data_IF_679144160152
#
_entry.id   IF_679144160152
#
_cell.length_a   1.000
_cell.length_b   1.000
_cell.length_c   1.000
_cell.angle_alpha   90.00
_cell.angle_beta   90.00
_cell.angle_gamma   90.00
#
_symmetry.space_group_name_H-M   'P 1'
#
loop_
_entity.id
_entity.type
_entity.pdbx_description
1 polymer ?
#
# COMPACT_ATOMS: atom_id res chain seq x y z
N UNK A 1 -16.53 62.45 -48.79
CA UNK A 1 -16.48 63.46 -47.70
C UNK A 1 -16.63 63.19 -46.48
N UNK A 2 -15.98 63.63 -45.52
CA UNK A 2 -16.60 63.83 -44.34
C UNK A 2 -16.63 62.23 -43.16
N UNK A 3 -16.01 62.51 -42.30
CA UNK A 3 -15.19 62.96 -41.05
C UNK A 3 -17.35 63.68 -40.36
N UNK A 4 -17.42 63.71 -38.85
CA UNK A 4 -16.88 63.10 -37.33
C UNK A 4 -17.72 62.45 -36.84
N UNK A 5 -17.26 62.20 -35.26
CA UNK A 5 -17.76 61.75 -34.03
C UNK A 5 -18.69 62.39 -33.49
N UNK A 6 -19.47 62.22 -32.31
CA UNK A 6 -19.64 62.00 -31.23
C UNK A 6 -20.20 60.88 -30.40
N UNK A 7 -20.11 59.99 -29.49
CA UNK A 7 -19.70 59.69 -28.52
C UNK A 7 -20.78 60.35 -26.97
N UNK A 8 -20.63 58.96 -26.14
CA UNK A 8 -20.41 57.84 -25.73
C UNK A 8 -20.72 57.39 -24.31
N UNK A 9 -21.02 56.18 -24.63
CA UNK A 9 -21.62 55.51 -23.39
C UNK A 9 -21.35 54.06 -23.30
N UNK A 10 -20.14 53.53 -22.94
CA UNK A 10 -19.63 53.49 -21.89
C UNK A 10 -20.22 51.62 -21.46
N UNK A 11 -19.70 51.15 -21.40
CA UNK A 11 -19.17 49.51 -20.76
C UNK A 11 -20.05 49.00 -20.42
N UNK A 12 -19.67 47.72 -20.99
CA UNK A 12 -19.76 46.59 -20.65
C UNK A 12 -20.99 45.41 -20.72
N UNK A 13 -21.78 44.66 -21.44
CA UNK A 13 -21.60 43.56 -22.12
C UNK A 13 -20.84 42.78 -21.32
N UNK A 14 -20.24 41.95 -20.49
CA UNK A 14 -20.35 40.88 -20.59
C UNK A 14 -20.46 39.77 -19.40
N UNK A 15 -22.06 39.28 -19.36
CA UNK A 15 -22.08 37.81 -19.12
C UNK A 15 -21.97 37.15 -17.83
N UNK A 16 -23.43 36.68 -17.82
CA UNK A 16 -23.67 35.45 -16.97
C UNK A 16 -23.57 35.17 -15.50
N UNK A 17 -24.53 35.41 -14.87
CA UNK A 17 -24.78 34.95 -13.22
C UNK A 17 -25.19 33.56 -13.90
N UNK A 18 -24.14 32.54 -13.39
CA UNK A 18 -24.09 31.10 -13.07
C UNK A 18 -24.57 30.73 -11.54
N UNK A 19 -25.80 30.26 -11.53
CA UNK A 19 -26.45 29.67 -9.98
C UNK A 19 -25.59 29.55 -8.93
N UNK A 20 -26.58 29.84 -8.10
CA UNK A 20 -26.36 29.14 -6.44
C UNK A 20 -26.14 28.27 -6.48
N UNK A 21 -25.63 27.50 -5.90
CA UNK A 21 -25.63 26.10 -5.82
C UNK A 21 -25.81 26.47 -3.72
N UNK A 22 -26.81 25.32 -3.82
CA UNK A 22 -27.10 25.69 -2.12
C UNK A 22 -25.81 24.70 -1.66
N UNK A 23 -25.20 24.95 -0.51
CA UNK A 23 -23.98 24.27 0.11
C UNK A 23 -25.24 23.78 1.10
N UNK A 24 -25.10 22.57 1.44
CA UNK A 24 -25.67 21.48 2.79
C UNK A 24 -24.40 21.15 3.68
N UNK A 25 -24.85 22.29 4.50
CA UNK A 25 -23.78 22.06 5.58
C UNK A 25 -23.84 20.90 6.36
N UNK A 26 -22.51 20.28 6.16
CA UNK A 26 -22.19 18.80 7.26
C UNK A 26 -22.13 19.87 8.75
N UNK A 27 -22.75 19.46 9.39
CA UNK A 27 -22.61 20.02 11.49
C UNK A 27 -21.62 18.85 11.49
N UNK A 28 -20.23 19.99 11.82
CA UNK A 28 -19.36 19.45 12.57
C UNK A 28 -19.54 19.27 14.22
N UNK A 29 -19.38 18.12 14.58
CA UNK A 29 -19.38 18.18 15.70
C UNK A 29 -18.51 18.05 16.74
N UNK A 30 -17.64 19.23 17.06
CA UNK A 30 -16.31 19.44 17.42
C UNK A 30 -16.23 20.76 18.29
N UNK A 31 -15.80 20.84 19.76
CA UNK A 31 -15.51 22.19 20.40
C UNK A 31 -14.80 22.70 19.45
N UNK A 32 -14.88 24.04 18.77
CA UNK A 32 -14.34 24.82 18.27
C UNK A 32 -12.93 25.42 19.45
N UNK A 33 -12.28 24.53 19.65
CA UNK A 33 -10.76 25.28 20.64
C UNK A 33 -9.85 26.40 19.74
N UNK A 34 -10.11 27.25 20.38
CA UNK A 34 -9.12 28.49 20.45
C UNK A 34 -7.81 27.94 20.21
N UNK A 35 -7.28 28.13 18.08
CA UNK A 35 -6.04 27.96 18.07
C UNK A 35 -4.78 27.39 18.29
N UNK A 36 -4.88 25.55 18.28
CA UNK A 36 -3.88 25.07 18.36
C UNK A 36 -2.82 25.24 17.47
N UNK A 37 -2.37 26.52 17.86
CA UNK A 37 -0.89 26.99 16.71
C UNK A 37 -0.33 26.07 17.07
N UNK A 38 0.10 25.13 16.23
CA UNK A 38 1.14 24.34 15.99
C UNK A 38 2.35 24.98 15.21
N UNK A 39 3.54 25.35 16.58
CA UNK A 39 4.50 25.94 16.31
C UNK A 39 5.16 25.49 15.08
N UNK A 40 5.30 26.50 14.16
CA UNK A 40 5.96 26.39 12.86
C UNK A 40 7.71 25.98 13.08
N UNK A 41 8.07 25.20 12.38
CA UNK A 41 9.44 24.21 12.95
C UNK A 41 10.32 25.68 12.01
N UNK A 42 11.37 26.21 12.60
CA UNK A 42 12.51 27.31 12.91
C UNK A 42 12.74 27.43 11.15
N UNK A 43 13.19 27.97 10.83
CA UNK A 43 13.51 28.03 9.08
C UNK A 43 15.25 27.32 9.09
N UNK A 44 15.13 26.61 8.18
CA UNK A 44 16.39 26.02 7.95
C UNK A 44 17.79 27.14 7.64
N UNK A 45 18.01 28.20 8.00
CA UNK A 45 18.44 29.44 7.77
C UNK A 45 18.63 29.57 9.10
N UNK A 46 18.30 29.66 10.33
CA UNK A 46 18.39 29.56 11.60
C UNK A 46 19.38 28.33 12.39
N UNK A 47 19.28 27.83 11.58
CA UNK A 47 19.52 26.35 12.28
C UNK A 47 21.25 25.93 12.06
N UNK A 48 21.87 25.81 13.20
CA UNK A 48 23.78 25.40 13.23
C UNK A 48 24.14 25.09 12.06
N UNK A 49 25.23 25.44 11.77
CA UNK A 49 26.23 24.86 10.56
C UNK A 49 26.51 23.36 10.69
N UNK A 50 25.80 22.24 9.48
CA UNK A 50 26.31 20.91 9.99
C UNK A 50 24.69 20.47 10.60
N UNK A 51 24.08 20.88 10.46
CA UNK A 51 22.15 20.37 10.62
C UNK A 51 21.77 20.02 9.93
N UNK A 52 21.63 20.36 8.12
CA UNK A 52 21.55 19.58 6.97
C UNK A 52 22.34 18.08 6.84
N UNK A 53 23.89 18.17 7.38
CA UNK A 53 24.42 17.19 7.24
C UNK A 53 24.19 16.18 8.24
N UNK A 54 23.72 16.36 9.35
CA UNK A 54 23.47 15.40 10.48
C UNK A 54 21.70 14.82 10.01
N UNK A 55 20.96 16.09 9.59
CA UNK A 55 19.28 15.52 8.97
C UNK A 55 19.49 14.66 7.42
N UNK A 56 20.47 14.31 7.21
CA UNK A 56 20.77 13.97 5.61
C UNK A 56 21.31 12.27 6.53
N UNK A 57 22.19 12.47 6.95
CA UNK A 57 22.50 11.01 7.89
C UNK A 57 21.58 10.75 8.71
N UNK A 58 20.73 11.22 9.54
CA UNK A 58 19.29 10.40 10.29
C UNK A 58 18.59 9.89 8.93
N UNK A 59 18.04 10.80 8.10
CA UNK A 59 17.57 10.34 7.29
C UNK A 59 17.80 8.69 6.20
N UNK A 60 18.95 8.87 5.90
CA UNK A 60 20.11 8.10 5.37
C UNK A 60 19.84 6.77 6.10
N UNK A 61 19.83 6.59 7.48
CA UNK A 61 19.58 5.41 8.41
C UNK A 61 18.92 5.33 8.57
N UNK A 62 17.29 5.77 9.01
CA UNK A 62 15.99 5.49 9.06
C UNK A 62 15.44 5.11 7.47
N UNK A 63 15.90 5.36 6.73
CA UNK A 63 15.78 4.85 4.82
C UNK A 63 16.38 3.16 5.08
N UNK A 64 17.03 2.95 5.61
CA UNK A 64 17.97 1.99 5.61
C UNK A 64 17.46 0.86 6.52
N UNK A 65 17.06 1.40 7.62
CA UNK A 65 16.97 0.59 8.63
C UNK A 65 14.83 -0.32 8.14
N UNK A 66 14.32 0.86 7.28
CA UNK A 66 13.03 0.74 6.83
C UNK A 66 13.08 -0.70 5.82
N UNK A 67 14.09 -0.59 4.68
CA UNK A 67 14.37 -1.29 4.23
C UNK A 67 14.66 -2.71 4.40
N UNK A 68 15.90 -2.87 5.89
CA UNK A 68 15.88 -3.76 6.31
C UNK A 68 15.10 -4.77 6.55
N UNK A 69 14.21 -4.19 7.94
CA UNK A 69 12.55 -4.35 8.26
C UNK A 69 11.73 -4.81 6.91
N UNK A 70 11.45 -4.45 6.36
CA UNK A 70 10.87 -4.80 4.87
C UNK A 70 11.24 -6.25 4.51
N UNK A 71 12.54 -6.07 4.02
CA UNK A 71 12.77 -7.35 3.69
C UNK A 71 12.95 -8.36 4.49
N UNK A 72 13.29 -8.66 5.91
CA UNK A 72 12.77 -9.60 7.39
C UNK A 72 11.43 -9.78 6.89
N UNK A 73 10.48 -9.09 7.03
CA UNK A 73 9.25 -9.37 6.86
C UNK A 73 8.96 -9.95 5.96
N UNK A 74 9.02 -9.79 4.67
CA UNK A 74 9.10 -10.10 3.47
C UNK A 74 9.37 -11.75 3.48
N UNK A 75 10.67 -11.82 4.05
CA UNK A 75 11.33 -12.90 4.33
C UNK A 75 10.86 -14.11 4.84
N UNK A 76 9.83 -13.68 6.11
CA UNK A 76 9.37 -14.36 6.94
C UNK A 76 8.20 -14.93 6.31
N UNK A 77 7.22 -13.93 5.58
CA UNK A 77 6.22 -13.92 4.92
C UNK A 77 6.19 -15.20 3.97
N UNK A 78 7.14 -15.08 2.64
CA UNK A 78 7.25 -16.41 1.89
C UNK A 78 7.33 -17.77 2.45
N UNK A 79 8.43 -17.59 3.31
CA UNK A 79 8.70 -18.93 4.26
C UNK A 79 7.45 -19.25 4.66
N UNK A 80 6.69 -18.73 5.31
CA UNK A 80 5.23 -19.54 5.62
C UNK A 80 4.27 -19.64 4.99
N UNK A 81 4.35 -19.00 3.77
CA UNK A 81 3.28 -19.64 2.23
C UNK A 81 4.26 -20.54 1.96
N UNK A 82 5.23 -20.81 1.99
CA UNK A 82 6.04 -22.24 1.41
C UNK A 82 5.48 -23.12 2.58
N UNK A 83 5.66 -22.94 3.57
CA UNK A 83 5.41 -24.31 4.97
C UNK A 83 3.87 -24.62 5.03
N UNK A 84 3.11 -23.68 4.56
CA UNK A 84 1.61 -23.82 4.40
C UNK A 84 1.19 -24.48 3.27
N UNK A 85 1.97 -24.42 1.86
CA UNK A 85 1.74 -25.08 0.46
C UNK A 85 2.41 -26.36 1.07
N UNK A 86 3.12 -27.04 1.58
CA UNK A 86 3.32 -28.05 2.23
C UNK A 86 3.07 -28.90 2.79
N UNK A 87 2.17 -28.04 3.93
CA UNK A 87 0.81 -28.96 4.82
C UNK A 87 0.14 -29.64 3.88
N UNK A 88 -0.18 -28.79 3.06
CA UNK A 88 -1.25 -28.78 1.95
C UNK A 88 -0.92 -30.13 1.33
N UNK A 89 0.14 -30.09 0.55
CA UNK A 89 1.06 -31.06 -0.21
C UNK A 89 0.81 -32.55 0.54
N UNK A 90 1.38 -32.08 1.83
CA UNK A 90 1.34 -33.59 2.77
C UNK A 90 0.18 -34.52 2.91
N UNK A 91 -1.24 -33.28 3.09
CA UNK A 91 -2.51 -34.41 3.45
C UNK A 91 -2.92 -34.46 2.49
N UNK A 92 -2.98 -33.85 1.45
CA UNK A 92 -3.51 -34.10 0.36
C UNK A 92 -2.59 -35.79 -0.20
N UNK A 93 -1.45 -35.71 -0.21
CA UNK A 93 -0.70 -37.03 -0.10
C UNK A 93 -1.28 -38.17 0.49
N UNK A 94 -1.50 -37.77 2.03
CA UNK A 94 -1.68 -38.78 2.75
C UNK A 94 -2.95 -39.43 3.16
N UNK A 95 -4.05 -38.26 2.94
CA UNK A 95 -5.11 -38.25 3.35
C UNK A 95 -6.47 -38.56 2.02
N UNK A 96 -5.72 -38.21 0.58
CA UNK A 96 -6.42 -38.60 -0.38
C UNK A 96 -7.54 -36.89 -0.43
N UNK A 97 -6.87 -35.68 -0.15
CA UNK A 97 -7.87 -34.12 0.15
C UNK A 97 -8.07 -33.72 -1.27
N UNK A 98 -9.17 -33.70 -1.50
CA UNK A 98 -9.74 -33.10 -2.64
C UNK A 98 -9.54 -31.30 -2.70
N UNK A 99 -9.66 -30.70 -4.03
CA UNK A 99 -9.92 -29.55 -3.75
C UNK A 99 -10.43 -28.48 -3.24
N UNK A 100 -11.63 -28.98 -2.13
CA UNK A 100 -12.63 -28.70 -1.31
C UNK A 100 -12.20 -28.06 -0.03
N UNK A 101 -10.81 -28.87 0.61
CA UNK A 101 -10.19 -28.29 1.64
C UNK A 101 -9.68 -27.19 1.37
N UNK A 102 -9.32 -26.62 0.26
CA UNK A 102 -8.80 -25.20 0.17
C UNK A 102 -9.64 -24.09 0.40
N UNK A 103 -11.07 -24.53 -0.44
CA UNK A 103 -11.84 -23.51 0.47
C UNK A 103 -12.41 -23.11 1.75
N UNK A 104 -12.32 -24.36 2.32
CA UNK A 104 -12.45 -24.79 4.15
C UNK A 104 -11.41 -24.15 4.54
N UNK A 105 -10.05 -24.38 4.15
CA UNK A 105 -9.08 -24.10 5.02
C UNK A 105 -8.89 -22.19 4.76
N UNK A 106 -9.55 -21.97 3.62
CA UNK A 106 -9.81 -20.49 3.39
C UNK A 106 -10.28 -19.96 4.27
N UNK A 107 -11.42 -19.95 4.54
CA UNK A 107 -12.83 -19.82 5.56
C UNK A 107 -12.04 -20.03 6.83
N UNK A 108 -11.45 -20.70 7.49
CA UNK A 108 -11.08 -20.82 9.06
C UNK A 108 -10.11 -20.25 9.41
N UNK A 109 -9.23 -19.95 7.98
CA UNK A 109 -7.81 -19.09 8.12
C UNK A 109 -8.09 -17.52 8.64
N UNK A 110 -9.12 -16.78 7.67
CA UNK A 110 -10.08 -16.04 7.50
C UNK A 110 -10.73 -15.19 8.94
N UNK A 111 -10.95 -16.85 9.34
CA UNK A 111 -11.77 -16.03 10.49
C UNK A 111 -11.20 -16.88 11.88
N UNK A 112 -10.20 -17.02 11.39
CA UNK A 112 -8.73 -16.62 12.84
C UNK A 112 -7.97 -15.34 12.99
N UNK A 113 -7.39 -15.13 10.94
CA UNK A 113 -6.66 -13.84 11.23
C UNK A 113 -7.75 -13.06 10.40
N UNK A 114 -8.25 -12.00 10.96
CA UNK A 114 -9.22 -11.34 10.12
C UNK A 114 -8.56 -9.87 9.89
N UNK A 115 -7.47 -9.86 10.19
CA UNK A 115 -6.63 -8.57 9.92
C UNK A 115 -5.46 -8.64 8.93
N UNK A 116 -5.48 -10.21 8.24
CA UNK A 116 -4.56 -11.03 7.71
C UNK A 116 -4.79 -11.01 6.22
N UNK A 117 -4.48 -10.31 4.93
CA UNK A 117 -4.87 -10.24 4.15
C UNK A 117 -4.04 -10.96 3.52
N UNK A 118 -4.52 -12.32 2.83
CA UNK A 118 -3.72 -13.34 2.42
C UNK A 118 -4.53 -14.86 1.97
N UNK A 119 -5.05 -14.96 3.04
CA UNK A 119 -5.80 -16.36 3.32
C UNK A 119 -6.69 -16.95 1.98
N UNK A 120 -6.84 -16.33 0.80
CA UNK A 120 -7.65 -16.22 0.00
C UNK A 120 -7.68 -17.75 -0.29
N UNK A 121 -9.13 -18.38 -1.23
CA UNK A 121 -8.40 -19.75 -1.55
C UNK A 121 -7.75 -19.54 -2.75
N UNK A 122 -7.72 -18.70 -3.72
CA UNK A 122 -6.65 -18.49 -4.75
C UNK A 122 -5.30 -18.24 -4.21
N UNK A 123 -4.80 -17.72 -3.10
CA UNK A 123 -3.98 -17.53 -2.65
C UNK A 123 -2.99 -18.88 -2.30
N UNK A 124 -3.77 -19.86 -1.64
CA UNK A 124 -3.79 -21.11 -0.98
C UNK A 124 -3.16 -22.11 -1.83
N UNK A 125 -4.03 -22.04 -3.40
CA UNK A 125 -4.02 -22.93 -4.72
C UNK A 125 -2.25 -22.18 -4.55
N UNK A 126 -1.84 -21.01 -4.68
CA UNK A 126 -0.50 -20.63 -5.33
C UNK A 126 0.79 -21.07 -4.09
N UNK A 127 0.08 -21.17 -2.72
CA UNK A 127 1.41 -21.83 -1.45
C UNK A 127 1.64 -22.89 -2.07
N UNK A 128 0.32 -23.90 -2.83
CA UNK A 128 0.66 -25.40 -2.63
C UNK A 128 1.42 -25.42 -4.11
N UNK A 129 0.82 -24.08 -5.26
CA UNK A 129 2.06 -24.75 -6.29
C UNK A 129 3.29 -23.72 -6.22
N UNK A 130 3.88 -23.46 -4.79
CA UNK A 130 4.98 -23.08 -4.39
C UNK A 130 6.13 -24.07 -3.94
N UNK A 131 4.96 -24.88 -3.22
CA UNK A 131 5.32 -25.49 -2.29
C UNK A 131 5.93 -26.87 -3.00
N UNK A 132 4.67 -27.11 -4.47
CA UNK A 132 5.39 -28.06 -5.29
C UNK A 132 6.30 -27.94 -6.33
N UNK A 133 6.58 -26.69 -6.71
CA UNK A 133 7.97 -26.46 -7.30
C UNK A 133 8.61 -26.15 -6.88
N UNK A 134 9.32 -26.55 -5.64
CA UNK A 134 10.62 -25.91 -4.54
C UNK A 134 10.29 -26.74 -3.58
N UNK A 135 10.62 -27.94 -3.31
CA UNK A 135 10.53 -28.83 -2.66
C UNK A 135 11.44 -28.89 -1.43
N UNK A 136 12.80 -28.19 -1.60
CA UNK A 136 13.97 -27.99 -1.28
C UNK A 136 13.73 -26.69 0.29
N UNK A 137 13.48 -26.82 1.26
CA UNK A 137 13.49 -25.61 2.04
C UNK A 137 14.52 -24.50 2.17
N UNK A 138 15.45 -25.30 2.09
CA UNK A 138 17.07 -24.62 2.07
C UNK A 138 17.23 -23.76 0.91
N UNK A 139 16.79 -24.18 -0.27
CA UNK A 139 16.58 -23.48 -1.52
C UNK A 139 15.92 -22.45 -1.48
N UNK A 140 14.75 -22.36 -0.92
CA UNK A 140 13.53 -21.27 -0.41
C UNK A 140 14.54 -20.29 0.48
N UNK A 141 15.35 -20.68 1.29
CA UNK A 141 15.61 -19.54 2.23
C UNK A 141 16.80 -19.17 1.86
N UNK A 142 17.81 -19.56 0.92
CA UNK A 142 18.72 -18.73 0.25
C UNK A 142 18.00 -17.52 -0.78
N UNK A 143 17.00 -17.86 -1.42
CA UNK A 143 16.08 -16.97 -2.67
C UNK A 143 15.34 -16.31 -2.13
N UNK A 144 14.65 -16.08 -0.57
CA UNK A 144 13.74 -15.40 -0.54
C UNK A 144 14.22 -13.96 -0.17
N UNK A 145 15.08 -13.96 -0.18
CA UNK A 145 15.63 -12.54 0.60
C UNK A 145 15.54 -11.47 -0.97
N UNK A 146 15.93 -12.44 -2.12
CA UNK A 146 15.99 -11.24 -3.46
C UNK A 146 14.93 -11.46 -4.05
N UNK A 147 13.57 -11.88 -3.77
CA UNK A 147 12.10 -11.70 -5.09
C UNK A 147 11.17 -11.26 -4.21
N UNK A 148 10.45 -10.21 -4.71
CA UNK A 148 9.15 -10.17 -4.38
C UNK A 148 8.34 -11.33 -4.51
N UNK A 149 6.99 -11.26 -3.32
CA UNK A 149 6.30 -12.35 -3.80
C UNK A 149 5.56 -12.58 -5.26
N UNK A 150 5.24 -11.18 -5.62
CA UNK A 150 4.47 -11.54 -7.35
C UNK A 150 5.62 -12.55 -8.64
N UNK A 151 6.77 -12.04 -7.91
CA UNK A 151 7.60 -13.18 -8.92
C UNK A 151 7.96 -14.58 -8.95
N UNK A 152 7.58 -15.04 -7.92
CA UNK A 152 7.40 -16.50 -7.55
C UNK A 152 6.42 -17.27 -8.48
N UNK A 153 5.38 -16.73 -9.14
CA UNK A 153 4.88 -17.68 -9.67
C UNK A 153 5.14 -17.78 -11.05
N UNK A 154 5.78 -18.73 -11.83
CA UNK A 154 6.17 -18.62 -12.72
C UNK A 154 4.82 -18.89 -14.42
N UNK A 155 5.06 -18.29 -15.15
CA UNK A 155 3.94 -17.22 -15.96
C UNK A 155 3.39 -18.47 -16.95
N UNK A 156 3.96 -20.15 -16.71
CA UNK A 156 3.55 -20.98 -17.53
C UNK A 156 2.49 -22.11 -17.61
N UNK A 157 1.18 -21.70 -17.83
CA UNK A 157 0.21 -22.38 -17.53
C UNK A 157 -1.04 -21.85 -18.42
N UNK A 158 -1.08 -21.76 -19.96
CA UNK A 158 -2.23 -21.12 -20.41
C UNK A 158 -2.24 -22.25 -21.51
#
# INVERSE_FOLDING_TARGET
MSFNANGGEELMKKDRKITETTATGRKARGLSKPEVLMPLPANLLEMPDGYTAFFSKLKERITRERIKAVLSANSAMVLMYWDIGQAILERQRKEGWGAKVIDRLSHDLKAVFPEMTGFSPRNLKYMRKFAESWPERELVQRTVALIPWRSNLPCWIN
#
